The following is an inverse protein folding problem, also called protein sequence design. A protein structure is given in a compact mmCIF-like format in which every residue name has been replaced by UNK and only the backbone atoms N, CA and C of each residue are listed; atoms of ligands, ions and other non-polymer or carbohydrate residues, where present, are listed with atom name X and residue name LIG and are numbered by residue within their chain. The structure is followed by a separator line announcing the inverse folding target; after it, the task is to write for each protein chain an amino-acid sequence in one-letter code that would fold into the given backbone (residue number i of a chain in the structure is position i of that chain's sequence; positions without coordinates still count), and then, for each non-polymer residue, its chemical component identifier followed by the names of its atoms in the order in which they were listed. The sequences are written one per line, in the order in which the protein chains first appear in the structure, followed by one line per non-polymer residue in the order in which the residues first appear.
data_IF_629382767315
#
_entry.id   IF_629382767315
#
_cell.length_a   1.000
_cell.length_b   1.000
_cell.length_c   1.000
_cell.angle_alpha   90.00
_cell.angle_beta   90.00
_cell.angle_gamma   90.00
#
_symmetry.space_group_name_H-M   'P 1'
#
loop_
_entity.id
_entity.type
_entity.pdbx_description
1 polymer ?
#
# COMPACT_ATOMS: atom_id res chain seq x y z
N UNK A 1 -0.14 23.64 38.12
CA UNK A 1 0.82 24.02 37.35
C UNK A 1 1.85 23.07 37.33
N UNK A 2 1.85 22.80 38.61
CA UNK A 2 3.41 21.82 38.23
C UNK A 2 2.81 20.07 37.52
N UNK A 3 1.47 19.72 38.12
CA UNK A 3 1.02 18.33 37.02
C UNK A 3 1.10 18.75 35.38
N UNK A 4 0.46 20.12 35.33
CA UNK A 4 0.52 20.01 33.79
C UNK A 4 1.84 20.09 33.02
N UNK A 5 2.67 20.32 33.60
CA UNK A 5 4.30 20.51 33.17
C UNK A 5 5.49 18.93 33.23
N UNK A 6 4.47 17.96 34.17
CA UNK A 6 5.04 17.21 34.34
C UNK A 6 4.86 16.02 33.19
N UNK A 7 3.06 16.08 32.92
CA UNK A 7 2.44 15.58 31.95
C UNK A 7 2.85 15.80 30.67
N UNK A 8 3.41 16.87 30.31
CA UNK A 8 3.59 17.72 28.92
C UNK A 8 5.19 17.00 28.85
N UNK A 9 6.03 16.75 29.88
CA UNK A 9 7.01 16.39 29.89
C UNK A 9 6.93 14.50 29.75
N UNK A 10 5.87 14.20 29.98
CA UNK A 10 6.20 12.44 29.79
C UNK A 10 5.48 12.27 28.13
N UNK A 11 4.70 13.57 27.69
CA UNK A 11 4.26 12.88 26.03
C UNK A 11 5.16 13.32 25.31
N UNK A 12 6.35 14.45 25.75
CA UNK A 12 7.49 14.74 24.96
C UNK A 12 8.39 13.70 24.84
N UNK A 13 8.71 13.11 26.09
CA UNK A 13 9.50 11.79 26.22
C UNK A 13 9.10 10.63 25.01
N UNK A 14 7.11 10.47 25.66
CA UNK A 14 7.05 9.31 24.66
C UNK A 14 7.36 9.80 23.15
N UNK A 15 6.99 10.61 22.52
CA UNK A 15 6.97 11.22 21.13
C UNK A 15 8.03 11.00 20.71
N UNK A 16 9.19 11.48 21.65
CA UNK A 16 10.52 10.89 21.18
C UNK A 16 11.08 9.69 21.11
N UNK A 17 10.31 8.60 21.88
CA UNK A 17 11.08 7.10 22.04
C UNK A 17 10.16 6.72 20.48
N UNK A 18 9.04 7.05 20.27
CA UNK A 18 8.29 6.57 19.38
C UNK A 18 9.11 6.97 17.97
N UNK A 19 9.74 8.90 17.76
CA UNK A 19 10.40 8.85 16.77
C UNK A 19 11.80 8.27 16.59
N UNK A 20 12.16 8.08 17.61
CA UNK A 20 13.66 7.01 17.95
C UNK A 20 13.45 5.75 16.80
N UNK A 21 12.53 5.06 17.43
CA UNK A 21 11.62 3.79 17.49
C UNK A 21 11.69 3.92 15.57
N UNK A 22 10.77 4.77 14.94
CA UNK A 22 10.33 4.81 13.36
C UNK A 22 11.89 5.19 12.73
N UNK A 23 12.74 6.04 12.97
CA UNK A 23 13.08 6.43 12.24
C UNK A 23 14.70 5.74 12.61
N UNK A 24 15.34 5.18 13.95
CA UNK A 24 16.51 4.13 13.78
C UNK A 24 16.27 2.95 13.47
N UNK A 25 14.59 2.43 13.63
CA UNK A 25 14.25 0.94 13.63
C UNK A 25 13.51 0.68 12.16
N UNK A 26 12.13 1.31 12.34
CA UNK A 26 11.11 1.05 11.40
C UNK A 26 11.56 0.84 10.60
N UNK A 27 11.99 1.95 9.83
CA UNK A 27 12.77 2.52 8.48
C UNK A 27 13.52 1.99 7.89
N UNK A 28 14.74 2.64 9.05
CA UNK A 28 16.18 1.48 8.20
C UNK A 28 15.97 0.07 8.08
N UNK A 29 14.78 -0.87 8.95
CA UNK A 29 14.80 -2.34 8.73
C UNK A 29 13.97 -2.32 7.20
N UNK A 30 13.22 -1.92 6.41
CA UNK A 30 12.66 -2.13 5.08
C UNK A 30 13.83 -1.24 4.10
N UNK A 31 14.58 -0.12 4.41
CA UNK A 31 15.14 0.00 3.14
C UNK A 31 15.90 -0.87 3.24
N UNK A 32 17.29 -1.35 4.68
CA UNK A 32 17.75 -2.07 4.00
C UNK A 32 17.77 -3.53 4.09
N UNK A 33 16.97 -4.42 4.63
CA UNK A 33 16.26 -5.48 4.76
C UNK A 33 15.78 -6.00 3.36
N UNK A 34 14.89 -5.22 2.61
CA UNK A 34 13.85 -5.47 1.79
C UNK A 34 14.01 -4.81 0.77
N UNK A 35 14.63 -3.90 0.26
CA UNK A 35 15.07 -2.79 -1.05
C UNK A 35 15.45 -4.16 -1.86
N UNK A 36 14.77 -4.91 -2.70
CA UNK A 36 15.09 -5.64 -4.34
C UNK A 36 15.48 -4.60 -4.98
N UNK A 37 17.26 -4.94 -5.47
CA UNK A 37 17.56 -4.06 -6.24
C UNK A 37 18.24 -4.71 -7.97
N UNK A 38 17.79 -6.08 -7.64
CA UNK A 38 17.69 -7.07 -8.71
C UNK A 38 16.52 -7.11 -9.56
N UNK A 39 15.17 -7.08 -8.59
CA UNK A 39 13.79 -7.57 -9.33
C UNK A 39 13.09 -6.12 -9.64
N UNK A 40 13.58 -5.29 -8.63
CA UNK A 40 12.67 -3.72 -8.25
C UNK A 40 11.71 -4.14 -7.61
N UNK A 41 11.41 -3.03 -6.92
CA UNK A 41 10.16 -3.28 -5.56
C UNK A 41 11.21 -3.56 -4.35
N UNK A 42 10.19 -3.98 -3.78
CA UNK A 42 10.55 -5.11 -2.21
C UNK A 42 10.47 -6.22 -2.06
N UNK A 43 11.16 -6.92 -1.34
CA UNK A 43 11.03 -8.73 -1.48
C UNK A 43 10.06 -8.61 -0.58
N UNK A 44 9.31 -9.57 -0.51
CA UNK A 44 7.71 -9.60 -0.34
C UNK A 44 7.81 -10.48 1.22
N UNK A 45 8.90 -11.59 1.39
CA UNK A 45 8.49 -11.70 2.87
C UNK A 45 10.10 -11.86 3.08
N UNK A 46 10.51 -11.69 4.54
CA UNK A 46 11.63 -11.50 5.55
C UNK A 46 11.31 -12.64 6.84
N UNK A 47 11.86 -14.06 6.85
CA UNK A 47 11.94 -14.82 8.22
C UNK A 47 12.04 -14.15 8.89
N UNK A 48 10.89 -14.95 10.29
CA UNK A 48 11.57 -14.70 11.56
C UNK A 48 12.63 -14.28 12.52
N UNK A 49 13.86 -14.66 11.77
CA UNK A 49 14.83 -15.07 11.94
C UNK A 49 15.60 -13.35 11.10
N UNK A 50 14.89 -12.75 10.66
CA UNK A 50 15.12 -11.37 10.43
C UNK A 50 16.03 -11.74 8.30
N UNK A 51 16.03 -13.13 7.83
CA UNK A 51 16.51 -13.08 6.68
C UNK A 51 15.58 -12.90 5.40
N UNK A 52 15.77 -12.33 4.45
CA UNK A 52 14.71 -11.86 3.39
C UNK A 52 14.72 -13.13 2.66
N UNK A 53 13.46 -13.57 2.10
CA UNK A 53 13.60 -14.33 0.88
C UNK A 53 13.10 -13.95 -0.47
N UNK A 54 14.40 -13.63 -1.11
CA UNK A 54 14.53 -12.90 -2.54
C UNK A 54 13.37 -13.53 -3.53
N UNK A 55 12.77 -14.59 -3.48
CA UNK A 55 12.18 -15.26 -4.62
C UNK A 55 10.87 -14.98 -4.02
N UNK A 56 10.57 -14.71 -2.89
CA UNK A 56 8.86 -14.81 -2.37
C UNK A 56 8.11 -14.22 -3.45
N UNK A 57 6.66 -13.99 -3.61
CA UNK A 57 5.70 -13.45 -4.47
C UNK A 57 5.96 -11.84 -3.50
N UNK A 58 5.77 -11.17 -4.75
CA UNK A 58 5.74 -9.93 -3.92
C UNK A 58 4.20 -8.87 -3.95
N UNK A 59 3.41 -8.96 -3.14
CA UNK A 59 1.75 -8.91 -2.75
C UNK A 59 1.98 -7.12 -2.85
N UNK A 60 0.15 -6.87 -3.88
CA UNK A 60 -0.13 -5.33 -4.36
C UNK A 60 -0.06 -4.59 -2.94
N UNK A 61 -0.55 -5.26 -2.15
CA UNK A 61 -0.72 -4.48 -0.69
C UNK A 61 0.25 -4.17 -0.35
N UNK A 62 1.24 -4.87 0.04
CA UNK A 62 2.46 -5.12 0.85
C UNK A 62 3.45 -3.73 -0.03
N UNK A 63 3.41 -3.65 -1.16
CA UNK A 63 4.02 -2.32 -2.37
C UNK A 63 3.61 -1.26 -2.03
N UNK A 64 2.05 -1.71 -2.06
CA UNK A 64 1.32 0.08 -2.23
C UNK A 64 1.65 0.77 -0.75
N UNK A 65 1.77 -0.20 0.63
CA UNK A 65 2.12 0.30 2.02
C UNK A 65 3.47 1.10 1.85
N UNK A 66 4.68 0.33 1.11
CA UNK A 66 5.98 0.88 1.15
C UNK A 66 5.56 2.37 0.25
N UNK A 67 4.94 2.21 -0.83
CA UNK A 67 5.20 3.41 -1.39
C UNK A 67 4.33 4.54 -0.40
N UNK A 68 2.76 4.35 0.38
CA UNK A 68 2.64 4.93 1.37
C UNK A 68 3.77 5.37 2.14
N UNK A 69 4.53 4.77 2.92
CA UNK A 69 4.98 4.86 4.17
C UNK A 69 6.57 6.20 3.92
N UNK A 70 6.88 5.43 3.09
CA UNK A 70 8.22 6.11 2.08
C UNK A 70 7.53 8.11 1.76
N UNK A 71 6.55 7.58 0.95
CA UNK A 71 6.20 9.19 0.48
C UNK A 71 5.84 10.03 1.64
N UNK A 72 5.15 9.52 2.92
CA UNK A 72 5.01 10.06 3.79
C UNK A 72 6.37 10.21 5.02
N UNK A 73 7.08 9.46 5.13
CA UNK A 73 8.40 9.27 5.57
C UNK A 73 8.70 11.13 5.42
N UNK A 74 8.58 10.83 3.94
CA UNK A 74 9.74 11.69 3.14
C UNK A 74 9.14 13.79 3.31
N UNK A 75 7.44 13.52 3.82
CA UNK A 75 6.74 14.13 3.82
C UNK A 75 7.25 15.06 5.28
N UNK A 76 7.59 13.94 6.61
CA UNK A 76 7.63 14.63 8.07
C UNK A 76 8.94 14.97 7.95
N UNK A 77 9.87 14.39 7.30
CA UNK A 77 11.81 14.78 7.49
C UNK A 77 12.13 14.85 6.35
N UNK A 78 11.99 15.29 5.47
CA UNK A 78 12.91 15.11 3.88
C UNK A 78 14.04 14.91 4.11
N UNK A 79 14.18 13.36 4.57
CA UNK A 79 15.12 12.83 4.40
C UNK A 79 15.61 12.00 2.66
N UNK A 80 16.08 12.56 1.52
CA UNK A 80 16.16 11.65 0.73
C UNK A 80 16.32 10.39 -0.07
N UNK A 81 16.65 9.78 0.86
CA UNK A 81 16.44 7.92 1.38
C UNK A 81 15.27 7.41 1.25
N UNK A 82 14.21 8.25 1.95
CA UNK A 82 12.91 8.03 1.80
C UNK A 82 12.39 8.34 0.72
N UNK A 83 12.55 9.20 -0.06
CA UNK A 83 12.56 9.61 -1.59
C UNK A 83 12.36 8.43 -2.42
N UNK A 84 13.96 8.31 -2.52
CA UNK A 84 14.38 7.00 -3.34
C UNK A 84 13.37 5.89 -3.10
N UNK A 85 13.50 5.76 -1.88
CA UNK A 85 12.81 4.55 -1.55
C UNK A 85 11.16 4.41 -2.29
N UNK A 86 10.58 5.70 -2.12
CA UNK A 86 9.41 5.53 -2.53
C UNK A 86 9.13 5.68 -3.57
N UNK A 87 10.26 6.49 -4.85
CA UNK A 87 10.36 6.64 -5.93
C UNK A 87 10.23 4.87 -6.39
N UNK A 88 11.14 3.89 -5.72
CA UNK A 88 11.44 2.44 -6.00
C UNK A 88 10.67 1.37 -5.84
N UNK A 89 9.08 2.19 -4.66
CA UNK A 89 8.17 1.26 -5.01
C UNK A 89 7.23 1.98 -6.16
N UNK A 90 6.98 3.38 -6.55
CA UNK A 90 6.24 3.54 -7.56
C UNK A 90 6.54 3.12 -8.81
N UNK A 91 8.12 3.15 -9.03
CA UNK A 91 8.18 2.25 -10.39
C UNK A 91 7.87 1.07 -10.39
N UNK A 92 7.99 0.29 -9.48
CA UNK A 92 7.60 -1.70 -9.38
C UNK A 92 5.82 -1.38 -9.25
N UNK A 93 5.30 -0.30 -8.50
CA UNK A 93 3.91 -0.47 -8.72
C UNK A 93 3.52 -0.37 -9.72
N UNK A 94 3.72 0.85 -10.68
CA UNK A 94 3.21 1.01 -12.43
C UNK A 94 3.84 0.16 -13.18
N UNK A 95 4.87 -0.43 -13.32
CA UNK A 95 5.55 -1.45 -14.22
C UNK A 95 5.27 -2.43 -14.10
N UNK A 96 4.80 -3.19 -12.76
CA UNK A 96 5.04 -4.68 -12.16
C UNK A 96 3.70 -5.18 -11.93
N UNK A 97 2.92 -3.97 -11.03
CA UNK A 97 1.94 -4.81 -10.18
C UNK A 97 0.62 -4.18 -11.15
N UNK A 98 0.39 -2.96 -12.16
CA UNK A 98 -0.19 -2.21 -12.93
C UNK A 98 -0.36 -3.42 -13.76
N UNK A 99 -2.11 -3.57 -14.21
CA UNK A 99 -2.35 -4.39 -15.31
C UNK A 99 -2.53 -3.33 -16.42
N UNK A 100 -1.95 -3.45 -17.42
CA UNK A 100 -2.31 -2.80 -18.81
C UNK A 100 -2.92 -3.19 -19.37
N UNK A 101 -4.17 -3.98 -19.16
CA UNK A 101 -4.72 -4.36 -20.29
C UNK A 101 -6.38 -4.18 -19.82
N UNK A 102 -6.61 -4.33 -18.03
CA UNK A 102 -7.65 -4.14 -17.71
C UNK A 102 -7.63 -2.84 -17.08
N UNK A 103 -6.36 -2.45 -16.54
CA UNK A 103 -6.36 -1.22 -15.27
C UNK A 103 -6.35 -1.98 -13.73
N UNK A 104 -5.98 -0.89 -12.99
CA UNK A 104 -5.94 -1.39 -11.56
C UNK A 104 -4.92 -2.49 -11.40
N UNK A 105 -4.57 -2.79 -10.19
CA UNK A 105 -3.38 -3.43 -9.83
C UNK A 105 -4.03 -4.87 -9.61
N UNK A 106 -2.63 -6.05 -9.85
CA UNK A 106 -2.81 -7.38 -9.55
C UNK A 106 -2.54 -7.29 -7.80
N UNK A 107 -3.26 -8.81 -7.12
CA UNK A 107 -3.46 -8.78 -6.02
C UNK A 107 -1.53 -9.76 -5.44
N UNK A 108 -1.20 -10.45 -6.21
CA UNK A 108 0.31 -10.92 -6.08
C UNK A 108 0.72 -11.21 -7.67
N UNK A 109 1.91 -10.98 -7.51
CA UNK A 109 3.27 -11.11 -8.62
C UNK A 109 4.50 -12.27 -8.15
N UNK A 110 5.18 -12.65 -8.80
CA UNK A 110 6.28 -13.54 -8.84
C UNK A 110 7.09 -12.25 -8.17
N UNK A 111 8.77 -13.06 -7.65
CA UNK A 111 9.73 -11.73 -7.20
C UNK A 111 10.09 -11.51 -8.71
N UNK A 112 9.92 -11.30 -10.09
CA UNK A 112 10.30 -10.69 -11.17
C UNK A 112 9.47 -9.64 -11.83
N UNK A 113 8.23 -9.88 -10.82
CA UNK A 113 6.84 -9.31 -11.20
C UNK A 113 6.13 -9.61 -12.41
N UNK A 114 6.12 -11.09 -12.61
CA UNK A 114 4.99 -11.54 -13.20
C UNK A 114 3.51 -12.40 -12.53
N UNK A 115 2.51 -11.77 -13.06
CA UNK A 115 1.45 -12.08 -12.10
C UNK A 115 1.11 -13.56 -12.18
N UNK A 116 0.74 -13.46 -10.74
CA UNK A 116 0.46 -15.01 -9.66
C UNK A 116 -0.88 -14.90 -9.43
N UNK A 117 -1.43 -13.90 -8.99
CA UNK A 117 -2.70 -13.75 -8.74
C UNK A 117 -3.07 -12.30 -9.25
N UNK A 118 -3.73 -12.37 -10.05
CA UNK A 118 -4.90 -11.22 -11.06
C UNK A 118 -5.75 -10.62 -10.31
N UNK A 119 -6.46 -11.20 -9.50
CA UNK A 119 -7.81 -10.52 -8.73
C UNK A 119 -7.69 -9.29 -8.67
N UNK A 120 -8.60 -8.83 -8.69
CA UNK A 120 -8.60 -7.08 -8.72
C UNK A 120 -9.59 -7.34 -7.25
N UNK A 121 -8.85 -7.09 -5.82
CA UNK A 121 -9.46 -6.63 -4.62
C UNK A 121 -9.41 -5.29 -4.32
N UNK A 122 -11.02 -4.97 -3.86
CA UNK A 122 -11.18 -2.92 -3.72
C UNK A 122 -9.79 -3.08 -2.66
N UNK A 123 -9.50 -3.67 -1.16
CA UNK A 123 -8.84 -3.40 -0.35
C UNK A 123 -7.51 -3.43 -1.69
N UNK A 124 -6.98 -4.18 -1.96
CA UNK A 124 -5.98 -3.74 -2.77
C UNK A 124 -5.56 -2.64 -3.37
N UNK A 125 -6.67 -2.19 -4.17
CA UNK A 125 -7.15 -1.06 -4.55
C UNK A 125 -6.83 0.26 -4.13
N UNK A 126 -7.16 -0.02 -2.97
CA UNK A 126 -7.45 1.06 -1.82
C UNK A 126 -6.09 1.68 -1.88
N UNK A 127 -5.40 0.73 -1.18
CA UNK A 127 -3.86 1.03 -0.46
C UNK A 127 -3.18 1.24 -1.98
N UNK A 128 -3.09 0.99 -3.19
CA UNK A 128 -2.68 1.57 -4.22
C UNK A 128 -3.03 2.96 -4.50
N UNK A 129 -3.99 3.28 -4.47
CA UNK A 129 -5.07 4.83 -4.82
C UNK A 129 -4.65 5.50 -3.61
N UNK A 130 -4.67 5.21 -1.90
CA UNK A 130 -3.87 6.02 -1.22
C UNK A 130 -2.06 6.29 -1.45
N UNK A 131 -1.39 4.86 -1.69
CA UNK A 131 -0.23 5.23 -2.16
C UNK A 131 0.50 5.67 -3.52
N UNK A 132 -0.23 6.25 -4.45
CA UNK A 132 -0.43 6.93 -5.30
C UNK A 132 -0.42 8.58 -4.98
N UNK A 133 -1.60 8.85 -4.47
CA UNK A 133 -2.24 10.05 -3.87
C UNK A 133 -0.85 11.06 -3.48
N UNK A 134 -0.61 10.14 -1.82
CA UNK A 134 0.72 10.35 -0.73
C UNK A 134 1.79 10.86 -2.28
N UNK A 135 2.58 10.30 -2.81
CA UNK A 135 3.36 10.03 -3.30
C UNK A 135 3.38 10.90 -4.47
N UNK A 136 2.53 11.15 -5.29
CA UNK A 136 1.94 12.51 -6.14
C UNK A 136 2.06 13.79 -5.11
N UNK A 137 1.24 13.79 -3.66
CA UNK A 137 1.27 14.70 -3.32
C UNK A 137 2.75 15.29 -2.77
N UNK A 138 3.57 14.86 -2.48
CA UNK A 138 5.03 14.84 -1.93
C UNK A 138 5.90 15.23 -3.04
N UNK A 139 5.64 14.69 -4.09
CA UNK A 139 6.91 14.90 -5.29
C UNK A 139 6.11 15.88 -6.34
N UNK A 140 5.11 16.26 -6.53
CA UNK A 140 3.88 16.91 -7.58
C UNK A 140 4.07 15.77 -8.74
N UNK A 141 4.58 15.04 -8.75
CA UNK A 141 4.55 14.00 -9.91
C UNK A 141 3.06 14.18 -10.51
N UNK A 142 3.04 14.57 -11.93
CA UNK A 142 1.51 14.59 -12.86
C UNK A 142 1.35 13.55 -12.93
N UNK A 143 2.16 12.45 -13.30
CA UNK A 143 2.06 10.94 -14.00
C UNK A 143 1.16 10.02 -12.82
N UNK A 144 1.93 10.33 -12.00
CA UNK A 144 1.45 9.44 -10.27
C UNK A 144 -0.13 9.99 -10.29
N UNK A 145 -0.52 11.11 -9.68
CA UNK A 145 -1.76 12.19 -9.51
C UNK A 145 -2.75 11.51 -10.72
N UNK A 146 -2.20 11.26 -12.29
CA UNK A 146 -3.01 11.14 -13.39
C UNK A 146 -3.42 9.13 -12.88
N UNK A 147 -2.69 8.67 -12.78
CA UNK A 147 -2.49 7.46 -12.41
C UNK A 147 -3.32 7.48 -10.74
N UNK A 148 -3.26 7.86 -10.11
CA UNK A 148 -4.37 7.84 -9.14
C UNK A 148 -5.74 7.95 -9.15
N UNK A 149 -6.00 9.30 -10.26
CA UNK A 149 -7.64 9.36 -10.51
C UNK A 149 -7.67 8.15 -11.64
N UNK A 150 -7.08 7.75 -12.31
CA UNK A 150 -7.24 7.03 -13.03
C UNK A 150 -8.09 5.19 -12.04
N UNK A 151 -7.32 5.02 -11.10
CA UNK A 151 -7.66 4.02 -10.36
C UNK A 151 -8.93 4.07 -9.53
N UNK A 152 -8.98 5.47 -9.11
CA UNK A 152 -10.22 5.81 -8.52
C UNK A 152 -11.55 5.66 -9.55
N UNK A 153 -11.46 6.28 -10.60
CA UNK A 153 -12.66 6.31 -11.39
C UNK A 153 -12.67 4.68 -11.92
N UNK A 154 -11.99 4.08 -12.19
CA UNK A 154 -12.19 2.70 -12.20
C UNK A 154 -12.83 1.71 -11.57
N UNK A 155 -12.44 1.98 -10.08
CA UNK A 155 -13.10 1.16 -9.16
C UNK A 155 -14.74 1.94 -9.09
N UNK A 156 -14.51 3.20 -9.03
CA UNK A 156 -16.28 3.36 -8.76
C UNK A 156 -17.19 3.00 -9.72
N UNK A 157 -16.14 2.97 -11.23
CA UNK A 157 -17.14 2.69 -11.84
C UNK A 157 -17.69 0.84 -11.71
N UNK A 158 -16.75 0.27 -11.52
CA UNK A 158 -16.57 -1.45 -11.06
C UNK A 158 -17.05 -1.60 -10.36
N UNK A 159 -17.37 -0.89 -9.47
CA UNK A 159 -17.26 -1.76 -8.11
C UNK A 159 -18.43 -1.27 -7.02
N UNK A 160 -18.90 -0.15 -7.13
CA UNK A 160 -19.89 1.11 -6.27
C UNK A 160 -21.39 0.13 -7.15
N UNK A 161 -21.72 -0.03 -5.65
CA UNK A 161 -23.24 -0.89 -5.75
C UNK A 161 -24.44 0.18 -5.72
N UNK A 162 -25.19 0.39 -7.35
CA UNK A 162 -25.83 1.64 -6.94
C UNK A 162 -27.18 1.26 -6.39
N UNK A 163 -27.90 0.23 -6.00
CA UNK A 163 -28.80 -0.42 -5.42
C UNK A 163 -28.82 -0.54 -3.50
N UNK A 164 -27.37 -0.69 -3.13
CA UNK A 164 -27.43 -1.32 -1.80
C UNK A 164 -26.29 -0.50 -1.03
N UNK A 165 -25.70 0.69 -2.31
CA UNK A 165 -24.40 2.03 -1.56
C UNK A 165 -23.25 0.72 -1.66
N UNK A 166 -22.07 1.49 -1.26
CA UNK A 166 -20.88 0.72 -0.68
C UNK A 166 -20.23 0.26 -2.38
N UNK A 167 -19.50 -0.79 -1.52
CA UNK A 167 -18.08 -1.33 -3.28
C UNK A 167 -18.27 -2.71 -2.50
N UNK A 168 -18.42 -3.19 -3.70
CA UNK A 168 -18.05 -4.73 -3.86
C UNK A 168 -16.94 -5.38 -3.91
N UNK A 169 -16.34 -6.06 -3.77
CA UNK A 169 -15.07 -6.66 -2.63
C UNK A 169 -13.97 -6.65 -3.23
N UNK A 170 -14.63 -8.01 -4.27
CA UNK A 170 -13.69 -8.93 -5.41
C UNK A 170 -13.93 -9.45 -6.66
N UNK A 171 -13.16 -9.07 -7.66
CA UNK A 171 -13.13 -9.39 -8.69
C UNK A 171 -12.22 -9.84 -9.43
N UNK A 172 -12.75 -11.03 -10.70
CA UNK A 172 -11.53 -11.21 -11.66
C UNK A 172 -10.38 -10.06 -11.99
N UNK A 173 -9.62 -10.40 -13.30
CA UNK A 173 -8.99 -9.49 -13.73
C UNK A 173 -9.24 -8.84 -14.44
N UNK A 174 -10.68 -9.00 -15.46
CA UNK A 174 -11.68 -8.23 -15.99
C UNK A 174 -12.58 -7.61 -15.83
N UNK A 175 -12.69 -7.34 -14.00
CA UNK A 175 -13.72 -6.76 -13.12
C UNK A 175 -15.01 -7.84 -13.22
N UNK A 176 -15.01 -9.01 -13.75
CA UNK A 176 -16.38 -9.76 -12.91
C UNK A 176 -16.19 -10.31 -11.66
N UNK A 177 -17.26 -10.18 -11.28
CA UNK A 177 -17.74 -10.06 -9.76
C UNK A 177 -16.98 -11.55 -9.55
N UNK A 178 -16.29 -12.20 -8.02
CA UNK A 178 -15.78 -12.74 -7.71
C UNK A 178 -17.05 -13.59 -6.52
N UNK A 179 -17.41 -14.98 -7.02
CA UNK A 179 -18.31 -15.72 -5.84
C UNK A 179 -17.87 -15.82 -4.57
N UNK A 180 -16.22 -15.53 -4.43
CA UNK A 180 -15.56 -16.06 -3.12
C UNK A 180 -14.32 -14.84 -2.98
N UNK A 181 -14.98 -14.24 -1.77
CA UNK A 181 -14.66 -12.96 -1.53
C UNK A 181 -13.07 -13.10 -0.33
N UNK A 182 -13.06 -13.46 0.39
CA UNK A 182 -12.33 -14.34 1.47
C UNK A 182 -10.54 -13.66 0.76
N UNK A 183 -10.23 -12.50 2.08
CA UNK A 183 -8.70 -12.62 2.25
C UNK A 183 -7.44 -13.77 2.46
N UNK A 184 -8.57 -14.36 3.82
CA UNK A 184 -7.43 -15.50 4.35
C UNK A 184 -8.92 -16.44 5.03
N UNK A 185 -8.41 -17.71 4.77
CA UNK A 185 -8.92 -19.22 5.12
C UNK A 185 -9.91 -18.64 6.85
N UNK A 186 -11.14 -19.21 6.55
CA UNK A 186 -11.54 -18.68 7.96
C UNK A 186 -12.69 -17.47 8.16
N UNK A 187 -12.43 -16.59 6.87
CA UNK A 187 -13.00 -15.27 7.13
C UNK A 187 -14.20 -15.72 6.17
N UNK A 188 -14.89 -15.07 6.22
CA UNK A 188 -16.22 -15.19 6.04
C UNK A 188 -16.47 -14.39 4.91
N UNK A 189 -17.33 -15.18 3.76
CA UNK A 189 -17.25 -14.81 2.37
C UNK A 189 -18.30 -13.67 2.48
N UNK A 190 -18.05 -12.00 2.06
CA UNK A 190 -19.44 -11.33 2.41
C UNK A 190 -18.90 -10.27 0.90
N UNK A 191 -19.69 -10.04 0.05
CA UNK A 191 -20.02 -9.46 -0.99
C UNK A 191 -19.67 -8.13 0.13
N UNK A 192 -19.48 -7.33 0.93
CA UNK A 192 -19.24 -5.79 1.69
C UNK A 192 -18.43 -6.18 3.13
N UNK A 193 -17.61 -6.08 3.17
CA UNK A 193 -16.83 -6.25 4.69
C UNK A 193 -16.81 -4.86 5.03
N UNK A 194 -16.66 -5.08 6.68
CA UNK A 194 -16.07 -3.72 6.93
C UNK A 194 -14.72 -3.00 6.84
N UNK A 195 -13.86 -4.53 6.24
CA UNK A 195 -12.49 -4.08 6.36
C UNK A 195 -12.07 -3.66 4.81
N UNK A 196 -12.63 -3.40 3.84
CA UNK A 196 -12.67 -2.86 2.52
C UNK A 196 -12.89 -1.84 2.53
N UNK A 197 -14.13 -1.73 2.71
CA UNK A 197 -14.36 -0.44 2.83
C UNK A 197 -14.02 0.41 3.73
N UNK A 198 -13.66 0.24 4.87
CA UNK A 198 -12.69 0.73 5.96
C UNK A 198 -11.10 1.90 4.82
N UNK A 199 -10.94 1.04 3.91
CA UNK A 199 -9.57 1.56 3.49
C UNK A 199 -9.96 1.95 2.06
N UNK A 200 -11.14 1.47 1.49
CA UNK A 200 -11.71 2.21 0.15
C UNK A 200 -12.06 3.98 0.91
N UNK A 201 -12.80 4.07 1.79
CA UNK A 201 -12.69 5.34 2.37
C UNK A 201 -11.48 6.28 3.31
N UNK A 202 -11.05 5.87 3.58
CA UNK A 202 -9.16 6.30 3.95
C UNK A 202 -8.43 6.33 2.70
N UNK A 203 -8.64 6.08 1.55
CA UNK A 203 -7.93 6.29 0.30
C UNK A 203 -8.78 7.20 -0.48
N UNK A 204 -9.45 8.18 0.10
CA UNK A 204 -10.43 9.26 -0.51
C UNK A 204 -10.39 10.51 0.30
N UNK A 205 -9.64 10.27 1.40
CA UNK A 205 -9.41 11.37 2.40
C UNK A 205 -7.78 11.78 1.84
#
# INVERSE_FOLDING_TARGET
MKGNVEKQMELSTFRESVRTEVLENILPFWIEKTTDTYYGGFIGEVSAHGVPEPQAPKGGILLSRMLWTFSHAYSLYHNPQYLQAARHAYQFLVQKLWDPQNGGIYWLVDYQGNPLDTKKHVYAQSFALYGLAEFARVTHDQEALEKAIELFLLVDKKAHDPDHLGYMEGFTQEWELLTDNSLADGEQNAAKSMNAHLHWMEALT
#
